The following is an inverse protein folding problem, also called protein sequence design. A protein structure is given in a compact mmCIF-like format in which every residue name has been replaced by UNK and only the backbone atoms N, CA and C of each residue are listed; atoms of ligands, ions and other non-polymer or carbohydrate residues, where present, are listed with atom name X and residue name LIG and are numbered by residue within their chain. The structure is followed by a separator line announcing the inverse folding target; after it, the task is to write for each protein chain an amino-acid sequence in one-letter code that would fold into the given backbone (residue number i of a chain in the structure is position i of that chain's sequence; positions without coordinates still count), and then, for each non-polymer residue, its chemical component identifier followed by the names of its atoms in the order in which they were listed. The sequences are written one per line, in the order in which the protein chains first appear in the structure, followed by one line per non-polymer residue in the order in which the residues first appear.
data_IF_902871937271
#
_entry.id   IF_902871937271
#
_cell.length_a   1.000
_cell.length_b   1.000
_cell.length_c   1.000
_cell.angle_alpha   90.00
_cell.angle_beta   90.00
_cell.angle_gamma   90.00
#
_symmetry.space_group_name_H-M   'P 1'
#
loop_
_entity.id
_entity.type
_entity.pdbx_description
1 polymer ?
#
# COMPACT_ATOMS: atom_id res chain seq x y z
N UNK A 1 -26.62 -9.05 -26.66
CA UNK A 1 -26.98 -9.32 -24.56
C UNK A 1 -25.37 -8.24 -24.30
N UNK A 2 -25.49 -7.36 -23.36
CA UNK A 2 -24.35 -7.04 -22.57
C UNK A 2 -23.75 -8.28 -21.43
N UNK A 3 -22.74 -9.06 -22.24
CA UNK A 3 -21.87 -9.78 -21.24
C UNK A 3 -21.37 -9.49 -20.27
N UNK A 4 -22.07 -9.63 -19.03
CA UNK A 4 -21.74 -9.15 -17.73
C UNK A 4 -20.24 -9.84 -17.60
N UNK A 5 -19.46 -9.37 -17.35
CA UNK A 5 -17.68 -10.22 -16.75
C UNK A 5 -18.22 -10.83 -15.48
N UNK A 6 -17.49 -11.97 -15.58
CA UNK A 6 -18.22 -13.34 -14.59
C UNK A 6 -16.25 -12.95 -13.80
N UNK A 7 -15.72 -12.82 -14.13
CA UNK A 7 -14.47 -11.71 -12.89
C UNK A 7 -13.50 -11.17 -13.34
N UNK A 8 -12.92 -10.73 -12.64
CA UNK A 8 -11.87 -9.35 -12.77
C UNK A 8 -10.73 -9.09 -14.20
N UNK A 9 -10.22 -10.60 -14.32
CA UNK A 9 -10.16 -10.67 -15.95
C UNK A 9 -10.09 -10.12 -16.60
N UNK A 10 -11.51 -11.15 -17.24
CA UNK A 10 -12.48 -10.78 -17.96
C UNK A 10 -13.03 -8.99 -18.14
N UNK A 11 -13.60 -8.43 -16.83
CA UNK A 11 -13.82 -7.48 -16.88
C UNK A 11 -12.62 -6.33 -17.18
N UNK A 12 -11.20 -6.53 -17.37
CA UNK A 12 -10.11 -5.50 -17.12
C UNK A 12 -9.96 -5.82 -18.94
N UNK A 13 -10.29 -7.49 -19.84
CA UNK A 13 -10.13 -7.22 -21.35
C UNK A 13 -11.74 -6.17 -22.03
N UNK A 14 -12.46 -6.62 -21.08
CA UNK A 14 -13.83 -5.91 -21.70
C UNK A 14 -13.14 -3.58 -21.91
N UNK A 15 -12.80 -3.75 -20.35
CA UNK A 15 -12.71 -2.44 -20.48
C UNK A 15 -11.43 -1.71 -20.86
N UNK A 16 -10.56 -2.74 -20.53
CA UNK A 16 -9.57 -1.53 -20.71
C UNK A 16 -8.39 -3.07 -22.12
N UNK A 17 -8.79 -3.46 -22.92
CA UNK A 17 -8.53 -4.10 -23.63
C UNK A 17 -7.22 -4.97 -23.62
N UNK A 18 -6.51 -6.01 -24.40
CA UNK A 18 -5.57 -6.82 -24.00
C UNK A 18 -4.25 -6.25 -24.10
N UNK A 19 -4.22 -4.93 -24.85
CA UNK A 19 -2.86 -4.04 -24.13
C UNK A 19 -2.29 -3.94 -22.88
N UNK A 20 -3.21 -3.41 -22.52
CA UNK A 20 -3.31 -2.35 -20.97
C UNK A 20 -3.54 -4.11 -19.76
N UNK A 21 -4.16 -4.83 -20.39
CA UNK A 21 -4.37 -6.20 -19.26
C UNK A 21 -2.62 -6.16 -19.33
N UNK A 22 -1.91 -6.60 -20.80
CA UNK A 22 -0.94 -7.56 -20.86
C UNK A 22 0.48 -6.30 -19.97
N UNK A 23 0.16 -5.17 -19.99
CA UNK A 23 1.48 -4.08 -19.93
C UNK A 23 1.16 -3.88 -17.94
N UNK A 24 0.14 -3.83 -17.63
CA UNK A 24 -0.12 -3.36 -16.14
C UNK A 24 -0.97 -4.64 -15.65
N UNK A 25 -1.87 -4.12 -15.70
CA UNK A 25 -3.41 -5.20 -14.74
C UNK A 25 -2.79 -6.47 -14.48
N UNK A 26 -2.20 -7.47 -15.60
CA UNK A 26 -2.00 -9.07 -15.62
C UNK A 26 -0.80 -8.87 -13.78
N UNK A 27 -0.31 -8.33 -14.76
CA UNK A 27 1.11 -8.46 -13.17
C UNK A 27 0.87 -7.80 -12.19
N UNK A 28 -0.04 -6.66 -11.85
CA UNK A 28 -0.01 -5.74 -10.98
C UNK A 28 -1.23 -6.35 -9.57
N UNK A 29 -2.14 -6.88 -10.66
CA UNK A 29 -3.02 -7.22 -9.98
C UNK A 29 -2.73 -8.55 -8.88
N UNK A 30 -1.90 -9.27 -9.83
CA UNK A 30 -1.40 -10.67 -9.11
C UNK A 30 -0.20 -10.09 -8.03
N UNK A 31 0.25 -9.07 -7.86
CA UNK A 31 1.39 -8.72 -7.20
C UNK A 31 0.89 -8.13 -5.91
N UNK A 32 -0.39 -7.23 -6.36
CA UNK A 32 -0.95 -6.60 -5.14
C UNK A 32 -1.93 -7.61 -4.48
N UNK A 33 -2.69 -8.42 -4.97
CA UNK A 33 -3.74 -9.51 -3.93
C UNK A 33 -3.14 -10.86 -3.91
N UNK A 34 -2.21 -10.75 -4.60
CA UNK A 34 -1.57 -12.71 -4.22
C UNK A 34 -2.48 -13.57 -5.12
N UNK A 35 -3.53 -13.05 -5.88
CA UNK A 35 -4.13 -13.90 -6.17
C UNK A 35 -4.24 -13.73 -7.69
N UNK A 36 -4.89 -14.55 -8.59
CA UNK A 36 -5.14 -14.29 -10.51
C UNK A 36 -6.24 -13.52 -10.02
N UNK A 37 -6.25 -12.44 -11.15
CA UNK A 37 -7.61 -11.78 -11.77
C UNK A 37 -8.57 -12.46 -12.30
N UNK A 38 -8.25 -13.56 -12.80
CA UNK A 38 -9.95 -14.65 -12.93
C UNK A 38 -10.44 -15.57 -11.72
N UNK A 39 -9.67 -15.49 -10.50
CA UNK A 39 -10.18 -15.99 -9.33
C UNK A 39 -10.66 -14.92 -8.45
N UNK A 40 -10.72 -13.72 -8.97
CA UNK A 40 -11.41 -12.52 -8.25
C UNK A 40 -12.91 -11.86 -8.99
N UNK A 41 -13.68 -12.05 -7.87
CA UNK A 41 -15.38 -11.71 -8.66
C UNK A 41 -14.98 -9.58 -8.69
N UNK A 42 -15.68 -9.36 -9.60
CA UNK A 42 -16.24 -7.86 -9.96
C UNK A 42 -17.06 -6.88 -9.10
N UNK A 43 -18.16 -7.43 -8.15
CA UNK A 43 -18.70 -6.25 -7.07
C UNK A 43 -17.76 -5.36 -6.91
N UNK A 44 -16.32 -5.37 -6.21
CA UNK A 44 -15.68 -4.62 -5.58
C UNK A 44 -15.25 -3.12 -6.82
N UNK A 45 -15.28 -3.57 -7.94
CA UNK A 45 -14.35 -3.17 -8.67
C UNK A 45 -14.73 -1.50 -9.10
N UNK A 46 -16.07 -1.32 -9.11
CA UNK A 46 -16.59 -0.30 -9.34
C UNK A 46 -16.27 1.24 -8.28
N UNK A 47 -15.83 0.97 -7.59
CA UNK A 47 -15.09 1.67 -6.36
C UNK A 47 -14.11 2.14 -6.38
N UNK A 48 -12.98 1.64 -7.13
CA UNK A 48 -11.27 1.09 -6.67
C UNK A 48 -10.65 1.68 -8.16
N UNK A 49 -11.26 1.05 -9.32
CA UNK A 49 -10.69 1.14 -10.62
C UNK A 49 -11.44 1.79 -11.51
N UNK A 50 -10.90 3.25 -11.68
CA UNK A 50 -11.39 4.27 -12.85
C UNK A 50 -12.05 3.45 -14.08
N UNK A 51 -12.58 3.92 -14.31
CA UNK A 51 -13.24 3.41 -16.05
C UNK A 51 -13.34 5.36 -16.70
N UNK A 52 -12.03 5.20 -17.99
CA UNK A 52 -12.30 6.16 -18.37
C UNK A 52 -13.27 6.00 -20.04
N UNK A 53 -13.63 6.84 -19.86
CA UNK A 53 -14.53 7.22 -21.12
C UNK A 53 -13.85 7.44 -22.12
N UNK A 54 -14.34 6.65 -23.38
CA UNK A 54 -13.85 6.40 -24.62
C UNK A 54 -13.66 7.93 -25.14
N UNK A 55 -14.28 8.79 -25.15
CA UNK A 55 -14.41 10.13 -25.40
C UNK A 55 -13.58 10.94 -24.87
N UNK A 56 -13.15 10.38 -23.61
CA UNK A 56 -12.34 11.31 -22.81
C UNK A 56 -10.41 10.79 -23.31
N UNK A 57 -10.87 9.63 -23.52
CA UNK A 57 -9.56 8.74 -24.42
C UNK A 57 -8.92 9.35 -25.28
N UNK A 58 -10.16 9.35 -26.16
CA UNK A 58 -9.57 10.02 -27.79
C UNK A 58 -8.97 11.54 -27.49
N UNK A 59 -9.78 12.46 -26.40
CA UNK A 59 -9.86 13.81 -26.67
C UNK A 59 -7.42 13.92 -25.83
N UNK A 60 -8.03 13.20 -24.76
CA UNK A 60 -5.92 13.25 -24.42
C UNK A 60 -5.60 12.70 -25.41
N UNK A 61 -5.99 11.74 -26.39
CA UNK A 61 -4.78 11.41 -27.02
C UNK A 61 -4.42 12.12 -28.46
N UNK A 62 -5.33 13.23 -28.56
CA UNK A 62 -5.42 14.10 -29.04
C UNK A 62 -4.56 15.32 -29.39
N UNK A 63 -4.07 15.40 -27.83
CA UNK A 63 -3.56 16.85 -27.29
C UNK A 63 -2.43 16.61 -27.48
N UNK A 64 -1.64 17.57 -27.60
CA UNK A 64 -0.27 17.76 -27.58
C UNK A 64 0.27 17.58 -26.06
N UNK A 65 2.40 16.93 -26.17
CA UNK A 65 2.72 16.72 -24.76
C UNK A 65 2.66 18.14 -23.93
N UNK A 66 2.47 19.26 -24.09
CA UNK A 66 2.26 20.39 -23.62
C UNK A 66 0.92 20.26 -22.62
N UNK A 67 0.13 19.85 -23.89
CA UNK A 67 -1.68 19.91 -23.09
C UNK A 67 -1.83 19.48 -22.29
N UNK A 68 -1.17 17.61 -22.92
CA UNK A 68 -0.98 17.14 -21.73
C UNK A 68 -0.58 16.71 -20.13
N UNK A 69 0.16 18.11 -20.41
CA UNK A 69 1.18 18.00 -19.00
C UNK A 69 0.41 18.81 -17.59
N UNK A 70 -0.58 19.84 -18.35
CA UNK A 70 -1.83 20.52 -17.61
C UNK A 70 -3.30 20.08 -17.55
N UNK A 71 -3.45 18.92 -18.47
CA UNK A 71 -4.89 18.17 -18.45
C UNK A 71 -5.09 17.30 -17.37
N UNK A 72 -6.54 17.66 -17.26
CA UNK A 72 -7.23 17.14 -15.93
C UNK A 72 -7.36 15.58 -16.62
N UNK A 73 -6.41 14.44 -15.89
CA UNK A 73 -6.24 13.12 -16.40
C UNK A 73 -7.31 12.60 -15.93
N UNK A 74 -7.91 13.27 -14.20
CA UNK A 74 -9.29 12.47 -13.72
C UNK A 74 -9.03 11.97 -13.08
N UNK A 75 -10.06 11.66 -12.12
CA UNK A 75 -11.19 10.93 -11.07
C UNK A 75 -10.50 10.02 -10.37
N UNK A 76 -10.07 10.30 -9.20
CA UNK A 76 -10.04 9.31 -7.84
C UNK A 76 -10.93 9.91 -7.00
N UNK A 77 -11.24 9.49 -5.80
CA UNK A 77 -11.70 10.17 -4.51
C UNK A 77 -10.76 10.53 -3.73
N UNK A 78 -9.44 10.25 -4.07
CA UNK A 78 -8.28 10.26 -3.50
C UNK A 78 -7.20 11.05 -3.97
N UNK A 79 -7.88 12.15 -5.42
CA UNK A 79 -7.07 13.43 -6.14
C UNK A 79 -6.60 13.99 -5.14
N UNK A 80 -7.42 14.96 -4.09
CA UNK A 80 -6.91 15.56 -3.25
C UNK A 80 -7.09 14.63 -1.91
N UNK A 81 -6.05 14.86 -1.06
CA UNK A 81 -6.27 14.39 0.62
C UNK A 81 -5.78 15.09 1.44
N UNK A 82 -5.72 14.48 2.65
CA UNK A 82 -5.58 15.37 4.28
C UNK A 82 -4.49 14.49 4.96
N UNK A 83 -3.71 14.47 5.57
CA UNK A 83 -2.48 13.95 5.98
C UNK A 83 -2.09 14.52 7.33
N UNK A 84 -2.05 14.05 8.60
CA UNK A 84 -1.60 15.05 9.60
C UNK A 84 -0.21 15.39 9.38
N UNK A 85 -0.02 16.79 10.12
CA UNK A 85 1.51 17.10 9.85
C UNK A 85 2.59 16.50 10.31
N UNK A 86 2.62 16.24 11.33
CA UNK A 86 3.17 15.58 12.32
C UNK A 86 2.55 14.14 12.77
N UNK A 87 3.60 12.93 13.29
CA UNK A 87 3.03 11.49 13.91
C UNK A 87 2.88 10.27 12.98
N UNK A 88 2.29 10.84 11.47
CA UNK A 88 1.01 10.27 10.67
C UNK A 88 -0.07 9.71 10.81
N UNK A 89 -0.75 8.98 10.23
CA UNK A 89 -2.23 8.40 10.58
C UNK A 89 -2.49 7.93 11.56
N UNK A 90 -1.64 7.73 12.28
CA UNK A 90 -2.09 7.05 13.83
C UNK A 90 -2.28 8.15 15.15
N UNK A 91 -1.78 9.36 15.01
CA UNK A 91 -2.32 10.58 15.09
C UNK A 91 -3.91 10.58 15.70
N UNK A 92 -4.52 10.60 14.39
CA UNK A 92 -5.90 10.29 14.71
C UNK A 92 -6.44 9.73 15.79
N UNK A 93 -6.43 8.63 15.77
CA UNK A 93 -6.45 7.69 16.69
C UNK A 93 -6.37 7.63 18.06
N UNK A 94 -5.19 8.22 17.83
CA UNK A 94 -4.66 8.72 19.30
C UNK A 94 -5.00 9.95 19.83
N UNK A 95 -5.33 11.05 19.26
CA UNK A 95 -6.24 12.12 19.03
C UNK A 95 -7.44 11.81 19.84
N UNK A 96 -8.44 11.40 19.05
CA UNK A 96 -9.86 10.31 19.54
C UNK A 96 -9.66 9.18 20.75
N UNK A 97 -8.90 8.35 20.93
CA UNK A 97 -8.58 7.71 22.16
C UNK A 97 -8.51 9.02 23.26
N UNK A 98 -7.90 9.82 23.01
CA UNK A 98 -7.38 10.57 24.12
C UNK A 98 -8.65 11.65 24.42
N UNK A 99 -9.32 11.70 23.85
CA UNK A 99 -10.70 12.31 24.23
C UNK A 99 -12.18 11.54 24.72
N UNK A 100 -11.90 10.03 25.07
CA UNK A 100 -12.77 9.41 25.14
C UNK A 100 -11.89 8.85 26.81
N UNK A 101 -13.47 7.93 27.78
CA UNK A 101 -12.39 7.62 28.86
C UNK A 101 -11.79 6.76 28.49
N UNK A 102 -10.44 6.06 29.22
CA UNK A 102 -9.36 5.90 29.30
C UNK A 102 -9.71 4.32 29.97
N UNK A 103 -10.77 4.39 30.90
CA UNK A 103 -11.00 3.14 31.37
C UNK A 103 -11.84 2.16 29.87
N UNK A 104 -12.58 3.04 29.36
CA UNK A 104 -12.94 1.79 27.94
C UNK A 104 -11.68 1.00 27.19
N UNK A 105 -10.01 1.46 27.44
CA UNK A 105 -9.26 1.20 26.19
C UNK A 105 -8.67 0.09 27.22
N UNK A 106 -8.24 -1.22 26.76
CA UNK A 106 -7.34 -2.19 26.91
C UNK A 106 -6.58 -2.50 25.80
N UNK A 107 -5.44 -2.51 26.42
CA UNK A 107 -4.10 -3.05 25.52
C UNK A 107 -3.91 -4.08 25.96
N UNK A 108 -3.36 -4.97 25.01
CA UNK A 108 -1.88 -5.82 25.30
C UNK A 108 -3.22 -6.97 25.81
N UNK A 109 -4.39 -7.44 25.49
CA UNK A 109 -5.13 -8.04 25.61
C UNK A 109 -5.28 -9.63 24.52
N UNK A 110 -4.95 -10.63 24.73
CA UNK A 110 -5.83 -11.96 24.01
C UNK A 110 -7.11 -11.85 24.00
N UNK A 111 -7.68 -12.13 23.12
CA UNK A 111 -9.38 -12.55 23.08
C UNK A 111 -9.42 -14.00 22.85
N UNK A 112 -10.31 -14.68 23.59
CA UNK A 112 -10.65 -16.04 23.38
C UNK A 112 -12.59 -15.33 23.74
N UNK A 113 -13.34 -16.70 23.29
CA UNK A 113 -14.45 -16.80 23.60
C UNK A 113 -15.46 -15.54 25.32
N UNK A 114 -14.05 -15.94 26.05
CA UNK A 114 -14.52 -14.85 27.01
C UNK A 114 -13.25 -13.74 27.00
N UNK A 115 -13.81 -12.35 26.62
CA UNK A 115 -12.51 -11.39 26.80
C UNK A 115 -11.85 -11.64 28.45
N UNK A 116 -10.66 -12.20 28.65
CA UNK A 116 -10.09 -12.98 29.79
C UNK A 116 -8.69 -12.07 29.58
N UNK A 117 -8.74 -10.86 30.45
CA UNK A 117 -7.20 -10.61 30.83
C UNK A 117 -6.83 -10.48 31.88
N UNK A 118 -5.21 -10.76 31.98
CA UNK A 118 -4.93 -11.21 33.36
C UNK A 118 -3.63 -9.67 33.51
N UNK A 119 -4.39 -9.03 35.23
CA UNK A 119 -3.38 -8.03 35.50
C UNK A 119 -2.03 -9.00 36.52
N UNK A 120 -1.02 -8.77 36.63
CA UNK A 120 -0.12 -9.06 37.68
C UNK A 120 -0.12 -9.05 38.93
N UNK A 121 -0.98 -8.43 39.37
CA UNK A 121 -1.75 -7.22 40.88
C UNK A 121 -3.07 -7.99 40.93
N UNK A 122 -4.17 -8.93 40.29
CA UNK A 122 -5.64 -8.97 39.97
C UNK A 122 -5.54 -10.11 38.99
N UNK A 123 -4.78 -11.03 38.43
CA UNK A 123 -5.72 -12.37 38.05
C UNK A 123 -6.27 -12.52 36.78
N UNK A 124 -7.37 -13.23 36.64
CA UNK A 124 -8.03 -13.34 35.27
C UNK A 124 -9.46 -12.77 35.64
N UNK A 125 -9.78 -11.91 34.46
CA UNK A 125 -11.49 -11.30 34.92
C UNK A 125 -12.05 -11.83 33.56
N UNK A 126 -13.25 -12.13 33.99
CA UNK A 126 -14.11 -12.03 32.59
C UNK A 126 -15.45 -11.32 32.75
N UNK A 127 -15.15 -10.91 31.31
CA UNK A 127 -16.65 -9.53 30.71
C UNK A 127 -17.55 -10.37 30.49
N UNK A 128 -18.77 -10.00 31.03
CA UNK A 128 -20.34 -10.27 30.22
C UNK A 128 -20.72 -9.03 29.32
N UNK A 129 -21.02 -9.39 28.74
CA UNK A 129 -21.75 -8.67 27.24
C UNK A 129 -23.34 -9.34 26.58
N UNK A 130 -23.68 -7.45 26.30
CA UNK A 130 -25.50 -8.30 26.08
C UNK A 130 -25.08 -8.16 24.26
N UNK A 131 -24.40 -7.43 24.16
CA UNK A 131 -23.91 -6.84 22.70
C UNK A 131 -22.67 -7.03 22.47
N UNK A 132 -21.66 -7.87 20.97
CA UNK A 132 -20.61 -7.69 20.84
C UNK A 132 -20.65 -7.04 19.48
N UNK A 133 -19.56 -6.10 19.51
CA UNK A 133 -18.92 -5.43 17.91
C UNK A 133 -17.72 -5.91 18.32
N UNK A 134 -17.66 -6.96 16.96
CA UNK A 134 -16.42 -7.54 16.69
C UNK A 134 -16.02 -6.67 15.48
N UNK A 135 -14.81 -6.16 15.27
CA UNK A 135 -13.95 -5.68 14.57
C UNK A 135 -12.60 -6.41 13.92
N UNK A 136 -12.27 -7.71 14.93
CA UNK A 136 -11.10 -8.43 14.63
C UNK A 136 -11.53 -9.20 13.45
N UNK A 137 -10.67 -9.73 12.57
CA UNK A 137 -10.78 -10.92 11.50
C UNK A 137 -11.81 -12.08 12.19
N UNK A 138 -12.74 -12.18 10.97
CA UNK A 138 -13.99 -12.93 10.86
C UNK A 138 -13.54 -14.52 11.10
N UNK A 139 -11.98 -14.49 10.62
CA UNK A 139 -11.91 -15.93 10.31
C UNK A 139 -11.20 -16.59 12.20
N UNK A 140 -10.68 -15.48 12.88
CA UNK A 140 -10.02 -15.76 13.89
C UNK A 140 -11.23 -15.98 15.01
N UNK A 141 -11.99 -14.90 14.96
CA UNK A 141 -13.74 -15.28 15.66
C UNK A 141 -14.23 -16.16 15.66
N UNK A 142 -14.30 -16.45 14.71
CA UNK A 142 -14.84 -17.83 14.08
C UNK A 142 -14.18 -19.25 14.87
N UNK A 143 -12.52 -19.11 14.37
CA UNK A 143 -11.74 -20.37 15.18
C UNK A 143 -11.80 -19.94 17.00
N UNK A 144 -11.95 -18.99 17.23
CA UNK A 144 -12.07 -18.97 18.61
C UNK A 144 -13.25 -19.07 19.50
N UNK A 145 -14.38 -19.00 18.49
CA UNK A 145 -15.76 -19.04 19.40
C UNK A 145 -16.12 -20.31 18.44
N UNK A 146 -15.55 -20.79 17.63
CA UNK A 146 -16.57 -22.34 17.17
C UNK A 146 -18.07 -22.10 16.90
N UNK A 147 -18.11 -20.73 16.64
CA UNK A 147 -19.70 -20.14 16.03
C UNK A 147 -20.30 -20.64 14.99
N UNK A 148 -19.23 -21.54 14.09
CA UNK A 148 -19.63 -22.03 12.78
C UNK A 148 -18.55 -22.85 12.34
N UNK A 149 -18.55 -23.35 10.98
CA UNK A 149 -18.09 -24.19 10.44
C UNK A 149 -16.35 -22.78 9.89
N UNK A 150 -15.24 -23.38 9.43
CA UNK A 150 -14.18 -22.05 9.40
C UNK A 150 -14.61 -21.69 8.07
N UNK A 151 -14.30 -20.54 7.59
CA UNK A 151 -14.47 -20.16 6.87
C UNK A 151 -13.52 -20.16 5.95
N UNK A 152 -13.19 -20.82 3.97
CA UNK A 152 -12.15 -20.46 3.36
C UNK A 152 -11.97 -18.97 2.90
N UNK A 153 -11.53 -18.38 3.80
CA UNK A 153 -11.53 -16.48 3.18
C UNK A 153 -9.64 -16.66 2.90
N UNK A 154 -9.73 -15.93 1.71
CA UNK A 154 -8.54 -15.84 0.58
C UNK A 154 -8.04 -14.37 1.46
N UNK A 155 -6.71 -14.30 2.23
CA UNK A 155 -5.96 -12.49 2.30
C UNK A 155 -4.77 -12.89 2.24
N UNK A 156 -4.27 -11.94 2.31
CA UNK A 156 -2.71 -11.61 2.25
C UNK A 156 -2.11 -11.36 3.22
N UNK A 157 -0.54 -11.26 3.47
CA UNK A 157 0.49 -10.78 4.49
C UNK A 157 0.90 -9.70 3.83
N UNK A 158 1.25 -8.38 4.00
CA UNK A 158 1.80 -6.78 3.09
C UNK A 158 2.94 -6.80 4.15
N UNK A 159 4.48 -6.77 3.45
CA UNK A 159 5.35 -6.14 4.06
C UNK A 159 5.56 -4.90 3.98
N UNK A 160 5.59 -3.95 5.11
CA UNK A 160 5.63 -2.88 5.24
C UNK A 160 7.17 -2.26 5.50
N UNK A 161 8.11 -2.16 4.66
CA UNK A 161 9.83 -1.44 4.61
C UNK A 161 9.74 -0.18 4.29
N UNK A 162 10.21 0.78 5.80
CA UNK A 162 10.39 1.89 5.59
C UNK A 162 12.09 2.47 5.08
N UNK A 163 12.42 3.12 4.27
CA UNK A 163 13.92 3.28 4.15
C UNK A 163 14.14 4.73 4.28
N UNK A 164 14.87 5.25 5.52
CA UNK A 164 14.89 6.90 5.29
C UNK A 164 16.24 7.15 4.50
N UNK A 165 16.29 7.80 3.95
CA UNK A 165 17.58 8.62 3.25
C UNK A 165 17.57 9.76 3.59
N UNK A 166 19.06 10.22 3.61
CA UNK A 166 20.25 11.68 3.31
C UNK A 166 18.98 12.38 2.19
N UNK A 167 18.83 13.90 2.45
CA UNK A 167 18.44 14.46 1.46
C UNK A 167 20.03 15.50 0.60
N UNK A 168 19.80 15.49 -0.88
CA UNK A 168 18.33 15.92 -1.47
C UNK A 168 17.44 14.86 -1.31
N UNK A 169 16.12 14.89 -1.84
CA UNK A 169 15.26 14.47 -2.63
C UNK A 169 15.69 14.37 -3.72
N UNK A 170 15.25 13.52 -4.60
CA UNK A 170 15.29 13.32 -6.14
C UNK A 170 14.00 13.90 -6.73
N UNK A 171 14.20 14.58 -8.11
CA UNK A 171 13.21 14.89 -8.61
C UNK A 171 11.65 14.56 -9.19
N UNK A 172 12.01 12.83 -9.23
CA UNK A 172 11.34 11.99 -9.02
C UNK A 172 10.04 11.93 -7.47
N UNK A 173 10.64 12.32 -6.42
CA UNK A 173 9.88 11.76 -5.22
C UNK A 173 9.60 13.43 -4.83
N UNK A 174 9.70 14.63 -5.19
CA UNK A 174 9.24 15.74 -5.17
C UNK A 174 8.27 15.74 -6.17
N UNK A 175 8.14 15.27 -7.09
CA UNK A 175 6.56 15.03 -7.77
C UNK A 175 5.96 14.30 -7.81
N UNK A 176 5.81 13.24 -7.20
CA UNK A 176 4.84 12.43 -7.23
C UNK A 176 4.38 12.35 -5.58
N UNK A 177 3.16 11.22 -5.04
CA UNK A 177 2.95 11.16 -3.96
C UNK A 177 3.30 9.35 -3.60
N UNK A 178 2.70 8.76 -4.69
CA UNK A 178 3.28 7.51 -4.28
C UNK A 178 3.20 7.14 -6.29
N UNK A 179 3.56 5.81 -6.49
CA UNK A 179 3.95 5.07 -7.62
C UNK A 179 3.54 3.42 -7.53
N UNK A 180 3.26 2.82 -9.14
CA UNK A 180 2.96 1.54 -8.85
C UNK A 180 4.00 0.84 -10.08
N UNK A 181 3.73 -0.59 -8.96
CA UNK A 181 5.07 -0.94 -9.83
C UNK A 181 4.75 -2.20 -10.29
N UNK A 182 4.17 -2.46 -11.88
CA UNK A 182 3.92 -3.73 -12.04
C UNK A 182 4.48 -5.05 -12.14
N UNK A 183 5.99 -4.40 -12.52
CA UNK A 183 7.15 -5.47 -12.87
C UNK A 183 7.27 -6.36 -11.69
N UNK A 184 7.67 -7.42 -12.42
CA UNK A 184 8.16 -8.83 -11.32
C UNK A 184 9.94 -8.73 -10.89
N UNK A 185 10.07 -7.86 -11.18
CA UNK A 185 11.64 -6.92 -11.41
C UNK A 185 11.86 -6.30 -9.92
N UNK A 186 10.86 -6.19 -9.33
CA UNK A 186 10.87 -5.76 -8.44
C UNK A 186 9.92 -6.15 -6.93
N UNK A 187 10.38 -6.14 -5.91
CA UNK A 187 9.08 -7.15 -4.65
C UNK A 187 8.05 -6.29 -4.47
N UNK A 188 8.33 -4.79 -4.76
CA UNK A 188 6.75 -3.85 -3.76
C UNK A 188 5.91 -3.56 -5.23
N UNK A 189 4.92 -3.48 -4.94
CA UNK A 189 3.63 -3.01 -5.74
C UNK A 189 3.83 -1.76 -5.67
N UNK A 190 3.70 -1.23 -4.23
CA UNK A 190 3.67 0.70 -4.33
C UNK A 190 4.74 0.85 -3.22
N UNK A 191 5.23 2.15 -3.66
CA UNK A 191 6.09 2.95 -2.86
C UNK A 191 5.39 4.59 -2.34
N UNK A 192 5.93 4.53 -1.64
CA UNK A 192 4.62 6.00 -1.20
C UNK A 192 6.16 6.83 -0.52
N UNK A 193 5.85 8.48 -1.39
CA UNK A 193 6.96 9.10 -0.62
C UNK A 193 6.75 9.56 0.65
N UNK A 194 6.93 9.14 1.86
CA UNK A 194 6.00 9.68 3.02
C UNK A 194 6.58 11.01 3.21
N UNK A 195 7.80 11.31 3.38
CA UNK A 195 8.10 12.60 3.44
C UNK A 195 7.36 14.06 2.75
N UNK A 196 6.81 13.56 1.45
CA UNK A 196 5.80 14.45 1.11
C UNK A 196 4.61 14.77 1.68
N UNK A 197 4.10 13.88 2.70
CA UNK A 197 2.63 13.93 3.21
C UNK A 197 2.72 14.88 4.82
N UNK A 198 3.95 14.74 4.65
CA UNK A 198 4.09 15.57 6.26
C UNK A 198 5.41 15.29 6.79
N UNK A 199 5.75 16.08 8.57
CA UNK A 199 6.73 16.07 9.08
C UNK A 199 7.11 14.42 9.53
N UNK A 200 7.78 13.17 8.78
CA UNK A 200 7.89 12.22 9.12
C UNK A 200 9.30 11.63 9.27
N UNK A 201 10.17 12.47 9.37
CA UNK A 201 11.66 11.80 9.79
C UNK A 201 11.76 12.51 11.36
N UNK A 202 13.20 11.77 11.66
CA UNK A 202 13.72 12.99 13.05
C UNK A 202 14.26 13.82 13.07
N UNK A 203 14.82 14.10 11.39
CA UNK A 203 14.91 15.69 11.01
C UNK A 203 14.66 15.46 9.30
N UNK A 204 13.78 16.15 9.54
CA UNK A 204 13.05 16.67 7.85
C UNK A 204 14.23 17.69 7.11
N UNK A 205 15.11 18.27 7.93
CA UNK A 205 16.10 19.25 7.51
C UNK A 205 17.03 18.34 7.07
N UNK A 206 17.43 17.25 7.35
CA UNK A 206 18.33 16.47 7.05
C UNK A 206 18.11 14.89 6.06
N UNK A 207 16.66 14.47 6.61
CA UNK A 207 16.41 12.91 6.29
C UNK A 207 15.11 13.34 5.26
N UNK A 208 15.02 11.95 4.88
CA UNK A 208 13.65 12.17 4.06
C UNK A 208 13.34 10.42 4.11
N UNK A 209 11.92 10.22 3.61
CA UNK A 209 11.63 8.77 4.01
C UNK A 209 10.78 8.12 2.76
N UNK A 210 10.98 7.48 2.40
CA UNK A 210 10.10 6.32 1.29
C UNK A 210 9.19 4.31 2.18
N UNK A 211 8.78 4.27 1.99
CA UNK A 211 7.05 3.26 2.10
C UNK A 211 7.64 2.44 1.22
N UNK A 212 7.74 1.19 0.99
CA UNK A 212 7.52 -0.21 0.23
C UNK A 212 6.93 -1.00 0.52
N UNK A 213 5.58 -1.04 -0.06
CA UNK A 213 4.97 -2.34 -0.01
C UNK A 213 4.89 -3.49 -0.38
N UNK A 214 4.75 -4.75 0.06
CA UNK A 214 5.37 -5.74 -0.36
C UNK A 214 4.26 -7.14 0.23
N UNK A 215 3.54 -7.67 -1.06
CA UNK A 215 2.27 -8.41 -0.50
C UNK A 215 2.61 -9.52 -1.30
N UNK A 216 2.61 -10.83 0.03
CA UNK A 216 2.86 -12.23 -0.32
C UNK A 216 1.55 -12.93 0.23
N UNK A 217 1.21 -14.16 -0.74
CA UNK A 217 0.32 -14.67 -0.57
C UNK A 217 0.50 -15.66 1.30
N UNK A 218 -0.34 -15.86 2.17
CA UNK A 218 -0.54 -16.20 3.09
C UNK A 218 0.55 -17.70 3.65
N UNK A 219 0.52 -18.52 2.21
CA UNK A 219 0.88 -19.87 2.55
C UNK A 219 2.25 -19.75 2.00
N UNK A 220 2.86 -18.43 1.44
CA UNK A 220 4.20 -18.18 0.86
C UNK A 220 4.98 -18.80 1.93
N UNK A 221 5.67 -19.82 1.99
CA UNK A 221 6.68 -20.42 3.02
C UNK A 221 7.97 -19.74 2.46
N UNK A 222 8.45 -19.56 1.59
CA UNK A 222 9.60 -18.76 1.10
C UNK A 222 10.06 -16.93 2.45
N UNK A 223 9.28 -16.51 2.93
CA UNK A 223 8.87 -15.51 3.60
C UNK A 223 9.23 -16.21 5.38
N UNK A 224 9.47 -17.16 5.55
CA UNK A 224 9.42 -17.46 7.12
C UNK A 224 10.93 -17.65 7.65
N UNK A 225 11.68 -15.52 7.27
CA UNK A 225 12.50 -15.72 8.77
C UNK A 225 12.88 -14.17 8.56
N UNK A 226 13.71 -14.05 10.02
CA UNK A 226 14.39 -12.83 10.48
C UNK A 226 15.00 -12.01 9.20
N UNK A 227 15.63 -13.03 8.35
CA UNK A 227 16.37 -13.02 6.86
C UNK A 227 15.63 -11.91 5.53
N UNK A 228 14.62 -12.36 5.91
CA UNK A 228 13.40 -11.89 4.80
C UNK A 228 13.46 -10.27 4.56
N UNK A 229 13.33 -9.65 6.25
CA UNK A 229 12.92 -8.38 5.98
C UNK A 229 14.29 -7.60 5.70
N UNK A 230 15.05 -8.08 6.38
CA UNK A 230 16.91 -7.77 5.71
C UNK A 230 16.86 -7.83 4.24
N UNK A 231 16.82 -8.87 3.69
CA UNK A 231 16.69 -9.23 1.86
C UNK A 231 15.81 -8.44 0.98
N UNK A 232 14.39 -8.35 1.78
CA UNK A 232 13.65 -7.26 0.91
C UNK A 232 14.35 -5.76 1.36
N UNK A 233 14.46 -5.49 2.65
CA UNK A 233 14.93 -3.99 2.99
C UNK A 233 16.16 -3.74 1.83
N UNK A 234 17.19 -4.70 1.87
CA UNK A 234 18.13 -4.67 0.85
C UNK A 234 17.94 -4.50 -0.84
N UNK A 235 17.12 -5.51 -0.82
CA UNK A 235 16.48 -5.29 -2.14
C UNK A 235 15.83 -4.30 -2.42
N UNK A 236 15.10 -3.80 -1.63
CA UNK A 236 14.38 -2.21 -1.75
C UNK A 236 14.80 -1.51 -2.20
N UNK A 237 15.89 -0.93 -1.64
CA UNK A 237 16.92 -0.16 -1.58
C UNK A 237 17.57 -0.07 -2.90
N UNK A 238 18.32 -1.40 -2.58
CA UNK A 238 18.90 -1.88 -4.40
C UNK A 238 18.24 -1.07 -5.41
N UNK A 239 17.13 -1.35 -5.51
CA UNK A 239 15.94 -1.34 -6.87
C UNK A 239 15.48 0.20 -6.80
N UNK A 240 15.38 0.76 -5.83
CA UNK A 240 15.21 1.88 -5.36
C UNK A 240 16.11 2.92 -5.97
N UNK A 241 17.54 2.70 -5.34
CA UNK A 241 18.77 3.25 -5.83
C UNK A 241 18.52 3.24 -7.65
N UNK A 242 18.52 2.31 -7.93
CA UNK A 242 18.54 1.82 -9.18
C UNK A 242 18.01 2.57 -10.44
N UNK A 243 16.81 2.47 -10.10
CA UNK A 243 15.50 2.67 -10.69
C UNK A 243 15.34 4.06 -10.76
N UNK A 244 14.97 4.35 -9.43
CA UNK A 244 14.68 6.16 -8.96
C UNK A 244 15.98 6.85 -8.68
N UNK A 245 16.88 7.23 -8.05
CA UNK A 245 17.68 7.07 -7.24
C UNK A 245 18.93 7.92 -8.47
N UNK A 246 19.39 7.00 -9.34
CA UNK A 246 20.34 6.95 -10.02
C UNK A 246 19.83 6.95 -11.51
N UNK A 247 18.64 6.63 -11.97
CA UNK A 247 18.92 7.00 -13.11
C UNK A 247 18.32 8.69 -13.42
N UNK A 248 19.28 9.36 -14.48
CA UNK A 248 18.52 10.24 -15.04
C UNK A 248 18.41 10.05 -16.05
N UNK A 249 16.85 9.03 -16.46
CA UNK A 249 16.22 8.30 -17.58
C UNK A 249 14.71 9.27 -17.34
N UNK A 250 14.86 10.76 -17.87
CA UNK A 250 13.72 11.22 -18.13
C UNK A 250 14.24 11.76 -19.55
N UNK A 251 15.20 11.14 -20.47
CA UNK A 251 15.40 12.08 -22.21
C UNK A 251 14.19 11.45 -22.78
N UNK A 252 13.10 12.59 -22.68
CA UNK A 252 12.49 12.52 -23.16
C UNK A 252 12.51 14.29 -23.46
N UNK A 253 14.03 14.52 -23.94
CA UNK A 253 14.28 15.56 -25.57
C UNK A 253 16.43 15.46 -25.46
N UNK A 254 16.15 15.29 -26.81
CA UNK A 254 17.41 14.99 -27.53
C UNK A 254 17.44 16.71 -27.47
N UNK A 255 17.96 17.49 -26.76
CA UNK A 255 19.04 18.52 -26.39
C UNK A 255 18.86 19.39 -25.09
N UNK A 256 19.77 19.54 -24.46
CA UNK A 256 20.10 20.61 -23.55
C UNK A 256 21.51 19.88 -23.04
N UNK A 257 22.48 20.71 -22.58
CA UNK A 257 23.58 20.11 -21.66
C UNK A 257 23.43 20.29 -20.23
N UNK A 258 24.05 19.05 -19.95
CA UNK A 258 25.38 18.30 -18.49
C UNK A 258 25.03 19.89 -17.68
N UNK A 259 24.69 18.71 -16.33
CA UNK A 259 25.86 18.80 -14.99
C UNK A 259 24.90 18.65 -14.08
N UNK A 260 24.86 17.37 -13.29
CA UNK A 260 24.57 17.13 -11.77
C UNK A 260 24.97 15.67 -11.41
N UNK A 261 26.19 15.49 -11.11
CA UNK A 261 26.19 14.16 -10.44
C UNK A 261 25.78 14.17 -8.60
N UNK A 262 25.00 13.09 -8.81
CA UNK A 262 24.38 13.09 -7.32
C UNK A 262 25.03 12.32 -6.58
N UNK A 263 25.07 12.64 -5.13
CA UNK A 263 26.28 11.73 -4.56
C UNK A 263 25.74 10.87 -3.26
N UNK A 264 26.48 10.30 -3.09
CA UNK A 264 25.88 8.94 -1.98
C UNK A 264 25.29 9.36 -0.59
N UNK A 265 24.14 7.95 -0.48
CA UNK A 265 23.54 8.82 0.46
C UNK A 265 23.83 7.62 1.87
N UNK A 266 24.00 8.04 3.11
CA UNK A 266 23.74 6.67 4.25
C UNK A 266 22.64 6.81 4.06
N UNK A 267 22.48 5.40 5.44
CA UNK A 267 20.82 4.85 5.73
C UNK A 267 20.47 4.88 7.27
N UNK A 268 19.28 5.24 7.57
CA UNK A 268 18.68 4.53 8.80
C UNK A 268 17.65 3.62 8.32
N UNK A 269 17.30 2.55 8.84
CA UNK A 269 16.12 1.48 8.41
C UNK A 269 14.84 0.91 9.78
N UNK A 270 14.43 1.16 9.31
CA UNK A 270 13.05 0.52 10.39
C UNK A 270 11.83 -0.37 9.50
N UNK A 271 11.53 -1.78 10.04
CA UNK A 271 10.78 -2.38 9.06
C UNK A 271 9.71 -3.24 10.23
N UNK A 272 8.29 -3.50 9.47
CA UNK A 272 7.37 -4.02 10.36
C UNK A 272 6.79 -4.89 9.05
N UNK A 273 6.34 -6.04 9.53
CA UNK A 273 5.36 -6.95 8.77
C UNK A 273 3.43 -6.74 9.26
N UNK A 274 2.66 -6.11 8.70
CA UNK A 274 1.49 -6.38 9.15
C UNK A 274 0.26 -7.16 7.98
N UNK A 275 -0.73 -8.07 8.52
CA UNK A 275 -0.83 -8.98 8.80
C UNK A 275 -2.56 -8.07 7.94
N UNK A 276 -2.93 -8.14 6.74
CA UNK A 276 -3.94 -7.45 6.21
C UNK A 276 -5.53 -8.81 5.83
#
# INVERSE_FOLDING_TARGET
EINTPKNFDEWIKEYFGPTLYNYFFKQYTQKVWTVKADQMNTVWVGSRVAKMPYEKLAELCAMNQKDLEEGDLGWGPNARFMFPKHYGTGSIWKSMTNKLPSEWFRFGCESNKLITYEKEQYGKFKLNYDVLINTSPIDQLIKHTKLCRELDLKHNKVFVIGIGLIKPINCIAERFTWLYFPESTVPFYRVTFLSRYGEMTPNDEKYWSILCECAYAIDDNSVGSSYLHIFLLYKCYLLLRNELLHRSFLNFDTTLHSNSTCSHTDVLTFSHALHA
#
